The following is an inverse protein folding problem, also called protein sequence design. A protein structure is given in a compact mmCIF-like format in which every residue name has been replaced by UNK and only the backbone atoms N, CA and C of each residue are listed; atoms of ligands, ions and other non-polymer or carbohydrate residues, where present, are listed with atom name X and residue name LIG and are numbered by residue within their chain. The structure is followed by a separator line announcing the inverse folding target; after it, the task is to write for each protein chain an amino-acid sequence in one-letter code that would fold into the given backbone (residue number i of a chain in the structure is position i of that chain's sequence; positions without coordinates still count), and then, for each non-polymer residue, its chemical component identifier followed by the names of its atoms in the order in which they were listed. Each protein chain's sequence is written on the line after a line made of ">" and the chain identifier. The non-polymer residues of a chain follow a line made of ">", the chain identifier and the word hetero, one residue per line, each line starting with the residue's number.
data_IF_237208108651
#
_entry.id   IF_237208108651
#
_cell.length_a   1.000
_cell.length_b   1.000
_cell.length_c   1.000
_cell.angle_alpha   90.00
_cell.angle_beta   90.00
_cell.angle_gamma   90.00
#
_symmetry.space_group_name_H-M   'P 1'
#
loop_
_entity.id
_entity.type
_entity.pdbx_description
1 polymer ?
#
# COMPACT_ATOMS: atom_id res chain seq x y z
N UNK A 1 14.86 21.26 20.65
CA UNK A 1 15.01 21.05 19.54
C UNK A 1 16.53 21.65 18.96
N UNK A 2 17.20 20.60 18.47
CA UNK A 2 18.61 20.78 18.57
C UNK A 2 18.88 21.89 17.20
N UNK A 3 19.53 22.57 16.92
CA UNK A 3 19.76 23.29 15.57
C UNK A 3 20.45 22.43 14.29
N UNK A 4 20.31 21.59 13.95
CA UNK A 4 20.20 20.33 13.15
C UNK A 4 18.66 19.89 12.93
N UNK A 5 17.94 19.82 13.51
CA UNK A 5 16.37 19.18 13.46
C UNK A 5 15.84 20.64 12.81
N UNK A 6 16.06 22.27 14.00
CA UNK A 6 15.64 23.28 12.99
C UNK A 6 15.80 23.23 11.72
N UNK A 7 17.36 23.00 11.28
CA UNK A 7 17.51 23.58 9.96
C UNK A 7 16.64 22.84 8.90
N UNK A 8 15.88 21.21 8.93
CA UNK A 8 15.46 20.48 8.54
C UNK A 8 13.95 20.58 8.16
N UNK A 9 13.30 21.16 9.55
CA UNK A 9 12.07 21.31 9.73
C UNK A 9 11.25 21.43 8.60
N UNK A 10 10.92 22.52 7.81
CA UNK A 10 10.58 22.53 6.64
C UNK A 10 10.56 21.70 5.49
N UNK A 11 11.65 20.78 5.09
CA UNK A 11 11.48 19.45 4.33
C UNK A 11 11.34 18.18 5.25
N UNK A 12 11.18 17.84 6.34
CA UNK A 12 10.61 16.90 7.07
C UNK A 12 8.76 17.05 7.11
N UNK A 13 8.55 18.16 7.23
CA UNK A 13 7.22 18.53 7.10
C UNK A 13 6.64 18.25 5.72
N UNK A 14 7.10 18.78 4.35
CA UNK A 14 7.00 18.52 3.07
C UNK A 14 7.20 17.00 3.29
N UNK A 15 8.14 16.25 3.28
CA UNK A 15 7.76 14.82 3.29
C UNK A 15 6.89 14.18 4.12
N UNK A 16 6.34 14.49 4.93
CA UNK A 16 5.81 13.80 6.17
C UNK A 16 4.58 13.96 5.40
N UNK A 17 3.79 15.15 4.59
CA UNK A 17 2.92 15.87 4.22
C UNK A 17 2.49 14.88 2.66
N UNK A 18 3.64 14.78 2.08
CA UNK A 18 3.61 13.92 1.13
C UNK A 18 3.54 12.43 0.70
N UNK A 19 4.35 11.70 2.00
CA UNK A 19 4.16 10.23 2.65
C UNK A 19 3.47 9.62 2.91
N UNK A 20 2.17 10.45 4.16
CA UNK A 20 1.64 9.62 4.88
C UNK A 20 0.19 10.03 4.13
N UNK A 21 -0.32 10.89 3.28
CA UNK A 21 -1.62 11.09 2.94
C UNK A 21 -1.70 9.83 2.16
N UNK A 22 -0.77 9.10 0.75
CA UNK A 22 -1.50 8.26 -0.04
C UNK A 22 -1.30 7.08 0.63
N UNK A 23 -0.58 6.51 2.10
CA UNK A 23 -0.62 5.85 2.93
C UNK A 23 -1.60 5.55 3.66
N UNK A 24 -2.34 6.68 4.38
CA UNK A 24 -3.55 6.58 4.43
C UNK A 24 -4.51 6.38 4.02
N UNK A 25 -4.53 6.81 2.32
CA UNK A 25 -5.82 6.38 1.65
C UNK A 25 -6.10 5.24 1.25
N UNK A 26 -5.22 4.41 1.37
CA UNK A 26 -5.07 3.33 0.93
C UNK A 26 -5.41 2.16 1.50
N UNK A 27 -5.24 2.53 3.10
CA UNK A 27 -5.89 1.81 4.10
C UNK A 27 -6.93 2.26 4.36
N UNK A 28 -7.88 3.06 4.25
CA UNK A 28 -8.95 3.13 3.99
C UNK A 28 -9.79 2.70 2.94
N UNK A 29 -9.16 2.96 1.68
CA UNK A 29 -9.92 1.81 0.22
C UNK A 29 -9.63 0.41 0.72
N UNK A 30 -8.92 0.21 1.36
CA UNK A 30 -8.78 -1.22 1.57
C UNK A 30 -10.13 -1.76 2.52
N UNK A 31 -10.45 -1.17 3.53
CA UNK A 31 -11.17 -0.89 4.53
C UNK A 31 -12.50 -0.99 4.19
N UNK A 32 -12.62 -0.39 2.82
CA UNK A 32 -13.89 -0.37 2.46
C UNK A 32 -14.28 -1.43 1.57
N UNK A 33 -13.61 -2.01 0.86
CA UNK A 33 -13.12 -3.21 -0.01
C UNK A 33 -13.79 -4.23 1.09
N UNK A 34 -12.63 -4.37 1.93
CA UNK A 34 -13.03 -5.78 2.72
C UNK A 34 -13.97 -5.41 3.88
N UNK A 35 -14.81 -4.56 4.16
CA UNK A 35 -16.10 -4.38 4.77
C UNK A 35 -17.19 -4.79 3.84
N UNK A 36 -16.84 -4.09 2.29
CA UNK A 36 -17.96 -4.78 1.36
C UNK A 36 -18.18 -6.36 1.23
N UNK A 37 -16.85 -6.88 1.19
CA UNK A 37 -16.83 -8.74 1.23
C UNK A 37 -17.03 -9.06 1.92
N UNK A 38 -17.68 -8.59 3.18
CA UNK A 38 -17.45 -9.33 4.59
C UNK A 38 -16.38 -9.89 5.30
N UNK A 39 -14.94 -9.24 4.90
CA UNK A 39 -14.04 -9.93 5.46
C UNK A 39 -14.10 -9.79 7.59
N UNK A 40 -13.81 -10.37 7.98
CA UNK A 40 -13.45 -10.49 9.35
C UNK A 40 -12.88 -9.11 9.59
N UNK A 41 -13.43 -8.37 10.62
CA UNK A 41 -11.77 -7.42 10.89
C UNK A 41 -10.61 -7.76 11.39
N UNK A 42 -10.65 -9.09 12.48
CA UNK A 42 -9.69 -9.70 13.07
C UNK A 42 -8.47 -10.38 11.58
N UNK A 43 -9.06 -10.20 9.93
CA UNK A 43 -8.45 -10.56 9.13
C UNK A 43 -7.63 -9.23 8.86
N UNK A 44 -8.24 -7.97 8.49
CA UNK A 44 -7.76 -6.96 7.73
C UNK A 44 -6.32 -7.01 7.90
N UNK A 45 -5.77 -6.48 9.06
CA UNK A 45 -4.94 -6.49 9.32
C UNK A 45 -3.16 -6.71 8.24
N UNK A 46 -3.23 -7.80 7.50
CA UNK A 46 -2.92 -8.29 6.56
C UNK A 46 -2.65 -7.92 5.14
N UNK A 47 -4.33 -7.48 4.78
CA UNK A 47 -4.39 -6.56 3.91
C UNK A 47 -4.24 -5.39 3.74
N UNK A 48 -4.31 -4.62 5.05
CA UNK A 48 -3.64 -2.87 5.00
C UNK A 48 -2.33 -3.42 4.76
N UNK A 49 -1.50 -4.17 5.53
CA UNK A 49 -0.04 -4.21 5.04
C UNK A 49 0.82 -4.34 3.51
N UNK A 50 -0.57 -4.81 3.08
CA UNK A 50 -0.20 -5.72 1.43
C UNK A 50 -0.32 -4.18 0.99
N UNK A 51 -1.41 -3.22 1.15
CA UNK A 51 -2.06 -2.36 0.28
C UNK A 51 -1.06 -1.24 0.82
N UNK A 52 -0.16 -1.12 2.39
CA UNK A 52 0.74 0.01 2.66
C UNK A 52 2.24 -0.58 1.91
N UNK A 53 2.57 -1.70 1.81
CA UNK A 53 3.61 -2.00 0.95
C UNK A 53 3.10 -1.29 -0.43
N UNK A 54 2.61 -2.02 -1.66
CA UNK A 54 1.96 -1.74 -2.70
C UNK A 54 2.23 0.00 -2.94
N UNK A 55 1.95 0.76 -2.15
CA UNK A 55 2.41 2.14 -2.12
C UNK A 55 3.01 2.69 -2.03
N UNK A 56 4.08 1.99 -0.68
CA UNK A 56 5.58 2.19 -0.45
C UNK A 56 6.22 1.90 -1.89
N UNK A 57 6.01 1.06 -2.26
CA UNK A 57 6.59 0.65 -4.05
C UNK A 57 6.42 1.42 -5.08
N UNK A 58 5.85 2.00 -4.75
CA UNK A 58 5.37 3.36 -6.45
C UNK A 58 5.76 4.61 -5.94
N UNK A 59 6.91 4.93 -4.68
CA UNK A 59 7.65 5.51 -4.65
C UNK A 59 9.51 5.36 -5.41
N UNK A 60 9.48 4.31 -5.06
CA UNK A 60 10.65 3.96 -5.90
C UNK A 60 10.45 3.00 -7.41
N UNK A 61 9.08 2.64 -7.93
CA UNK A 61 9.24 2.42 -9.06
C UNK A 61 8.03 3.06 -9.53
N UNK A 62 8.19 2.11 -10.85
CA UNK A 62 7.04 2.37 -11.87
C UNK A 62 7.32 2.03 -13.32
N UNK A 63 6.03 1.69 -13.84
CA UNK A 63 5.52 0.82 -15.14
C UNK A 63 5.87 -0.49 -14.74
N UNK A 64 6.97 -1.47 -15.98
CA UNK A 64 6.75 -2.73 -15.99
C UNK A 64 7.86 -2.89 -14.44
N UNK A 65 8.77 -2.37 -14.30
CA UNK A 65 9.41 -2.73 -12.72
C UNK A 65 8.08 -2.35 -11.61
N UNK A 66 7.96 -1.27 -11.90
CA UNK A 66 6.20 -1.55 -10.71
C UNK A 66 5.26 -2.59 -10.66
N UNK A 67 5.34 -3.46 -12.30
CA UNK A 67 4.50 -4.24 -12.21
C UNK A 67 5.25 -5.31 -11.84
N UNK A 68 6.11 -5.95 -11.96
CA UNK A 68 6.94 -6.94 -11.67
C UNK A 68 6.85 -7.01 -9.86
N UNK A 69 6.81 -6.33 -9.40
CA UNK A 69 7.49 -5.58 -8.00
C UNK A 69 5.97 -6.16 -7.27
N UNK A 70 4.84 -5.42 -7.79
CA UNK A 70 3.53 -5.39 -7.18
C UNK A 70 3.10 -7.56 -7.37
N UNK A 71 3.29 -7.81 -8.48
CA UNK A 71 3.19 -9.72 -8.92
C UNK A 71 3.87 -10.46 -7.75
N UNK A 72 5.52 -9.88 -7.59
CA UNK A 72 5.97 -10.58 -6.76
C UNK A 72 5.76 -10.64 -4.98
N UNK A 73 4.67 -9.44 -4.61
CA UNK A 73 4.17 -8.90 -3.39
C UNK A 73 2.98 -9.54 -3.47
N UNK A 74 2.05 -9.63 -4.34
CA UNK A 74 1.01 -10.43 -4.38
C UNK A 74 1.14 -11.98 -3.60
N UNK A 75 1.72 -12.29 -4.80
CA UNK A 75 2.34 -14.25 -4.24
C UNK A 75 2.70 -14.00 -3.03
N UNK A 76 3.77 -13.28 -2.48
CA UNK A 76 4.15 -13.61 -1.24
C UNK A 76 2.99 -13.41 0.11
N UNK A 77 2.27 -12.11 -0.47
CA UNK A 77 0.73 -12.87 0.83
C UNK A 77 -0.12 -13.91 0.60
N UNK A 78 -0.63 -14.32 -0.83
CA UNK A 78 -1.21 -15.25 -0.60
C UNK A 78 -0.67 -16.38 -0.09
N UNK A 79 0.94 -17.03 -0.69
CA UNK A 79 1.47 -17.86 -0.29
C UNK A 79 2.01 -17.81 1.52
N UNK A 80 2.53 -16.67 2.12
CA UNK A 80 2.71 -16.64 3.79
C UNK A 80 1.34 -16.28 4.34
N UNK A 81 0.46 -15.53 4.11
CA UNK A 81 -0.80 -15.37 4.42
C UNK A 81 -1.80 -15.97 4.14
N UNK A 82 -1.86 -16.52 3.24
CA UNK A 82 -2.88 -17.19 3.00
C UNK A 82 -4.13 -16.16 2.40
N UNK A 83 -4.25 -15.03 1.90
CA UNK A 83 -4.90 -13.82 1.85
C UNK A 83 -5.71 -14.41 -0.09
N UNK A 84 -6.60 -14.09 -0.20
CA UNK A 84 -7.61 -14.14 -1.10
C UNK A 84 -7.10 -13.29 -2.36
N UNK A 85 -6.78 -13.93 -3.35
CA UNK A 85 -5.81 -13.05 -4.83
C UNK A 85 -7.07 -12.39 -5.43
N UNK A 86 -8.21 -12.32 -5.54
CA UNK A 86 -8.99 -11.85 -6.09
C UNK A 86 -9.02 -10.65 -5.07
N UNK A 87 -9.20 -10.29 -3.77
CA UNK A 87 -9.54 -9.01 -3.11
C UNK A 87 -7.77 -8.38 -3.04
N UNK A 88 -6.83 -8.89 -3.09
CA UNK A 88 -5.16 -8.54 -3.49
C UNK A 88 -5.90 -7.84 -4.75
N UNK A 89 -6.20 -8.56 -6.00
CA UNK A 89 -6.21 -7.42 -7.30
C UNK A 89 -6.87 -6.21 -7.09
N UNK A 90 -8.25 -6.58 -6.34
CA UNK A 90 -8.86 -5.20 -6.27
C UNK A 90 -8.30 -4.26 -5.28
N UNK A 91 -7.73 -4.01 -4.62
CA UNK A 91 -6.79 -3.35 -3.74
C UNK A 91 -5.39 -2.67 -4.79
N UNK A 92 -4.67 -3.85 -5.53
CA UNK A 92 -3.97 -3.42 -6.24
C UNK A 92 -4.68 -2.37 -7.38
N UNK A 93 -5.64 -2.95 -8.49
CA UNK A 93 -6.05 -1.94 -8.90
C UNK A 93 -6.98 -0.51 -8.79
N UNK A 94 -7.53 -0.54 -7.11
CA UNK A 94 -7.76 0.07 -6.31
C UNK A 94 -6.66 1.52 -5.89
N UNK A 95 -5.04 1.51 -5.83
CA UNK A 95 -4.36 1.80 -5.17
C UNK A 95 -3.44 2.42 -5.99
N UNK A 96 -3.13 1.84 -7.16
CA UNK A 96 -2.31 1.80 -8.47
C UNK A 96 -3.23 2.48 -9.80
N UNK A 97 -4.53 2.24 -9.67
CA UNK A 97 -5.22 2.78 -10.70
C UNK A 97 -5.29 1.35 -12.06
N UNK A 98 -4.20 0.58 -12.29
CA UNK A 98 -4.58 -0.16 -13.25
C UNK A 98 -4.42 -1.96 -12.40
N UNK A 99 -4.60 -2.63 -13.04
CA UNK A 99 -4.38 -3.78 -12.31
C UNK A 99 -2.79 -4.58 -12.88
N UNK A 100 -1.73 -4.91 -12.61
CA UNK A 100 -0.73 -5.78 -13.40
C UNK A 100 -0.93 -6.74 -14.62
N UNK A 101 -0.30 -6.93 -15.93
CA UNK A 101 -0.44 -8.35 -16.04
C UNK A 101 0.33 -9.23 -15.54
N UNK A 102 -0.11 -10.24 -14.94
CA UNK A 102 0.59 -11.54 -14.12
C UNK A 102 0.94 -12.36 -14.57
#
# INVERSE_FOLDING_TARGET
>A
MTSRLTAVKELMDLRYQAGSSPIYNAVEATRNILESKGVPTGLHGAYYAFAEEVVQETFSHSGATLNAVISGLKQKYVTAHGLDPTILDEIVKTVIGVLPPY
#
